data_IF_144328671782
#
_entry.id   IF_144328671782
#
_cell.length_a   1.000
_cell.length_b   1.000
_cell.length_c   1.000
_cell.angle_alpha   90.00
_cell.angle_beta   90.00
_cell.angle_gamma   90.00
#
_symmetry.space_group_name_H-M   'P 1'
#
loop_
_entity.id
_entity.type
_entity.pdbx_description
1 polymer ?
#
# COMPACT_ATOMS: atom_id res chain seq x y z
N UNK A 1 15.34 -1.60 31.72
CA UNK A 1 14.49 -1.77 30.64
C UNK A 1 14.04 -2.42 31.19
N UNK A 2 12.68 -2.35 31.32
CA UNK A 2 11.61 -3.57 31.77
C UNK A 2 10.75 -4.19 30.87
N UNK A 3 10.84 -5.66 30.53
CA UNK A 3 10.63 -6.14 29.23
C UNK A 3 8.82 -6.78 29.90
N UNK A 4 7.83 -6.46 28.94
CA UNK A 4 6.55 -6.63 29.64
C UNK A 4 6.37 -7.66 30.07
N UNK A 5 6.72 -8.86 29.67
CA UNK A 5 6.65 -10.05 30.36
C UNK A 5 8.52 -10.62 30.33
N UNK A 6 8.82 -10.93 31.70
CA UNK A 6 10.52 -11.46 31.51
C UNK A 6 10.55 -12.77 31.51
N UNK A 7 9.75 -13.55 31.17
CA UNK A 7 9.92 -15.51 30.68
C UNK A 7 9.17 -15.97 30.39
N UNK A 8 8.46 -15.07 28.81
CA UNK A 8 7.69 -15.98 27.94
C UNK A 8 7.92 -16.04 26.60
N UNK A 9 8.80 -16.50 26.39
CA UNK A 9 9.65 -17.22 25.52
C UNK A 9 9.67 -18.74 25.52
N UNK A 10 9.27 -19.49 25.57
CA UNK A 10 9.79 -21.08 25.63
C UNK A 10 9.24 -21.66 24.33
N UNK A 11 10.59 -22.28 23.64
CA UNK A 11 10.71 -23.17 22.99
C UNK A 11 10.70 -24.77 23.19
N UNK A 12 10.39 -25.24 22.12
CA UNK A 12 10.69 -26.91 22.47
C UNK A 12 11.58 -27.39 21.09
N UNK A 13 12.88 -27.79 21.10
CA UNK A 13 13.50 -28.32 20.49
C UNK A 13 12.77 -29.80 19.35
N UNK A 14 12.55 -29.16 18.40
CA UNK A 14 12.01 -30.05 17.26
C UNK A 14 13.24 -31.49 16.98
N UNK A 15 14.30 -31.42 16.76
CA UNK A 15 15.36 -31.75 16.56
C UNK A 15 16.44 -31.83 17.30
N UNK A 16 17.59 -32.99 17.46
CA UNK A 16 18.66 -32.51 17.90
C UNK A 16 19.67 -31.92 17.49
N UNK A 17 20.09 -30.67 18.28
CA UNK A 17 21.05 -29.89 17.45
C UNK A 17 22.52 -29.24 18.49
N UNK A 18 23.25 -28.69 17.73
CA UNK A 18 24.38 -28.18 18.93
C UNK A 18 24.67 -26.71 18.80
N UNK A 19 24.51 -26.28 20.26
CA UNK A 19 24.95 -24.75 20.33
C UNK A 19 26.73 -24.70 20.43
N UNK A 20 27.21 -23.45 20.11
CA UNK A 20 28.72 -23.42 20.26
C UNK A 20 28.70 -23.13 21.51
N UNK A 21 29.91 -23.82 21.96
CA UNK A 21 30.33 -23.42 23.62
C UNK A 21 29.26 -24.28 24.42
N UNK A 22 28.01 -24.49 24.22
CA UNK A 22 27.11 -25.20 24.84
C UNK A 22 26.90 -26.85 24.88
N UNK A 23 27.23 -27.22 23.82
CA UNK A 23 26.99 -28.82 23.09
C UNK A 23 26.17 -29.54 22.79
N UNK A 24 25.59 -30.55 22.27
CA UNK A 24 24.31 -30.91 22.02
C UNK A 24 22.65 -31.04 22.79
N UNK A 25 22.50 -30.00 22.18
CA UNK A 25 20.39 -29.71 22.74
C UNK A 25 19.48 -30.97 22.01
N UNK A 26 19.17 -32.17 23.23
CA UNK A 26 18.58 -33.35 22.53
C UNK A 26 16.80 -32.48 21.83
N UNK A 27 16.53 -33.64 21.23
CA UNK A 27 14.85 -33.10 20.69
C UNK A 27 14.24 -33.80 21.95
N UNK A 28 13.48 -32.76 21.54
CA UNK A 28 11.87 -32.58 22.77
C UNK A 28 12.30 -31.70 24.27
N UNK A 29 13.64 -30.95 24.10
CA UNK A 29 14.05 -30.01 25.51
C UNK A 29 13.14 -28.91 25.06
N UNK A 30 13.16 -28.41 26.09
CA UNK A 30 12.60 -27.28 26.57
C UNK A 30 13.37 -26.01 27.11
N UNK A 31 13.14 -24.96 26.22
CA UNK A 31 13.96 -23.75 25.94
C UNK A 31 13.53 -22.34 26.51
N UNK A 32 14.11 -21.77 27.66
CA UNK A 32 13.23 -20.78 28.02
C UNK A 32 14.44 -20.01 28.02
N UNK A 33 13.50 -18.50 27.30
CA UNK A 33 14.37 -16.93 26.93
C UNK A 33 14.19 -16.33 27.74
N UNK A 34 15.24 -16.34 29.01
CA UNK A 34 15.50 -15.00 30.31
C UNK A 34 15.63 -13.75 29.37
N UNK A 35 13.94 -13.00 28.88
CA UNK A 35 14.38 -12.15 28.42
C UNK A 35 14.94 -10.37 29.20
N UNK A 36 14.30 -10.50 30.59
CA UNK A 36 15.19 -9.68 31.79
C UNK A 36 16.39 -9.72 31.83
N UNK A 37 17.00 -10.82 31.90
CA UNK A 37 18.46 -10.69 31.89
C UNK A 37 19.11 -10.26 30.56
N UNK A 38 18.49 -10.24 29.38
CA UNK A 38 18.97 -10.76 28.38
C UNK A 38 18.72 -8.76 28.11
N UNK A 39 17.86 -8.26 28.74
CA UNK A 39 17.68 -6.57 28.71
C UNK A 39 18.52 -6.02 29.37
N UNK A 40 19.04 -6.62 30.38
CA UNK A 40 19.52 -5.90 31.62
C UNK A 40 20.91 -6.04 31.54
N UNK A 41 21.28 -6.68 30.22
CA UNK A 41 23.22 -7.56 30.76
C UNK A 41 23.63 -6.46 30.18
N UNK A 42 24.82 -5.67 30.98
CA UNK A 42 25.84 -4.80 30.67
C UNK A 42 26.49 -5.07 29.37
N UNK A 43 26.91 -6.62 29.30
CA UNK A 43 27.95 -6.09 28.01
C UNK A 43 27.16 -6.29 26.22
N UNK A 44 26.16 -6.16 26.84
CA UNK A 44 25.04 -5.87 25.51
C UNK A 44 24.47 -4.10 25.77
N UNK A 45 24.77 -3.85 26.46
CA UNK A 45 23.84 -2.73 27.08
C UNK A 45 24.63 -1.59 27.45
N UNK A 46 25.94 -1.82 27.82
CA UNK A 46 27.17 -0.80 28.07
C UNK A 46 27.05 -1.02 29.78
N UNK A 47 28.05 -0.43 30.51
CA UNK A 47 28.33 -0.15 31.62
C UNK A 47 27.16 0.49 32.63
N UNK A 48 26.73 1.39 31.79
CA UNK A 48 25.68 2.35 32.44
C UNK A 48 24.50 1.24 33.04
N UNK A 49 24.14 1.89 34.61
CA UNK A 49 22.87 1.09 35.21
C UNK A 49 21.95 0.88 33.97
N UNK A 50 21.30 -0.49 33.71
CA UNK A 50 19.88 -0.64 33.20
C UNK A 50 18.52 -0.28 33.39
N UNK A 51 18.92 0.41 34.96
CA UNK A 51 17.52 0.66 35.32
C UNK A 51 17.44 2.25 34.98
N UNK A 52 18.31 3.28 34.73
CA UNK A 52 18.47 4.27 34.47
C UNK A 52 18.12 4.67 33.23
N UNK A 53 16.98 5.58 32.95
CA UNK A 53 16.61 6.09 31.54
C UNK A 53 17.64 6.86 30.82
N UNK A 54 18.22 6.05 30.28
CA UNK A 54 18.65 6.57 29.15
C UNK A 54 18.73 6.46 27.72
N UNK A 55 17.64 7.17 27.03
CA UNK A 55 17.25 6.49 25.46
C UNK A 55 18.28 6.84 24.28
N UNK A 56 19.59 7.16 25.01
CA UNK A 56 20.77 7.44 23.79
C UNK A 56 21.58 6.03 23.50
N UNK A 57 21.01 5.06 23.98
CA UNK A 57 21.77 3.70 24.28
C UNK A 57 21.15 3.30 23.34
N UNK A 58 19.70 3.13 22.90
CA UNK A 58 19.13 2.63 21.80
C UNK A 58 20.13 2.66 20.19
N UNK A 59 20.91 4.21 20.29
CA UNK A 59 21.41 4.50 19.48
C UNK A 59 22.68 3.98 18.87
N UNK A 60 23.13 2.91 19.31
CA UNK A 60 24.47 1.69 18.76
C UNK A 60 23.66 0.50 18.55
N UNK A 61 24.58 0.20 17.27
CA UNK A 61 23.86 -0.79 17.02
C UNK A 61 24.74 -2.00 17.31
N UNK A 62 23.78 -3.03 17.78
CA UNK A 62 23.60 -4.57 18.40
C UNK A 62 23.22 -5.25 17.34
N UNK A 63 23.49 -6.51 18.15
CA UNK A 63 22.86 -8.08 17.41
C UNK A 63 21.16 -7.58 17.25
N UNK A 64 20.53 -8.06 16.46
CA UNK A 64 18.74 -8.14 16.87
C UNK A 64 18.16 -8.62 17.88
N UNK A 65 18.61 -10.16 18.65
CA UNK A 65 18.53 -10.70 19.42
C UNK A 65 18.82 -9.69 20.73
N UNK A 66 19.28 -8.77 20.98
CA UNK A 66 19.69 -7.84 21.98
C UNK A 66 18.22 -7.49 22.51
N UNK A 67 17.66 -7.22 22.04
CA UNK A 67 16.08 -6.45 21.80
C UNK A 67 15.18 -6.86 21.57
N UNK A 68 14.55 -7.73 22.33
CA UNK A 68 13.24 -8.91 22.19
C UNK A 68 11.80 -8.73 22.50
N UNK A 69 11.76 -7.77 23.25
CA UNK A 69 10.42 -7.98 24.25
C UNK A 69 8.70 -8.03 23.65
N UNK A 70 9.12 -8.40 22.60
CA UNK A 70 7.77 -9.02 22.22
C UNK A 70 8.43 -10.55 21.42
N UNK A 71 9.60 -11.24 21.92
CA UNK A 71 9.82 -12.18 21.18
C UNK A 71 10.09 -11.74 19.88
N UNK A 72 11.05 -12.82 18.86
CA UNK A 72 11.60 -12.90 18.19
C UNK A 72 11.45 -14.50 16.98
N UNK A 73 11.53 -14.07 15.81
CA UNK A 73 11.60 -15.45 14.80
C UNK A 73 9.65 -15.27 14.50
N UNK A 74 9.63 -16.66 13.63
CA UNK A 74 7.93 -16.44 13.17
C UNK A 74 6.92 -16.72 14.00
N UNK A 75 7.36 -16.75 15.43
CA UNK A 75 6.51 -16.86 16.47
C UNK A 75 6.60 -15.87 17.44
N UNK A 76 7.22 -14.72 16.81
CA UNK A 76 6.57 -13.35 17.75
C UNK A 76 5.37 -13.21 17.98
N UNK A 77 5.48 -12.30 18.51
CA UNK A 77 4.02 -11.22 19.28
C UNK A 77 3.61 -10.90 17.71
N UNK A 78 2.35 -11.47 17.23
CA UNK A 78 2.05 -10.80 15.99
C UNK A 78 0.81 -9.10 16.70
N UNK A 79 0.81 -9.03 17.68
CA UNK A 79 0.37 -7.31 18.06
C UNK A 79 1.76 -6.62 18.62
N UNK A 80 2.64 -7.07 17.95
CA UNK A 80 4.54 -6.32 18.63
C UNK A 80 3.64 -4.71 17.89
N UNK A 81 3.99 -4.78 16.75
CA UNK A 81 3.66 -3.56 15.76
C UNK A 81 2.74 -2.85 16.17
N UNK A 82 1.62 -3.20 16.79
CA UNK A 82 0.19 -2.60 16.88
C UNK A 82 0.59 -1.92 18.57
N UNK A 83 0.77 -2.88 19.28
CA UNK A 83 1.30 -2.13 21.00
C UNK A 83 2.26 -1.26 20.98
N UNK A 84 3.60 -1.25 19.95
CA UNK A 84 4.40 -0.18 19.62
C UNK A 84 4.01 1.06 19.50
N UNK A 85 3.00 0.69 18.62
CA UNK A 85 2.57 2.24 17.89
C UNK A 85 1.69 3.17 18.95
N UNK A 86 0.79 2.31 19.10
CA UNK A 86 -0.37 2.38 20.76
C UNK A 86 0.49 3.58 21.68
N UNK A 87 1.83 2.81 22.05
CA UNK A 87 2.48 3.10 23.28
C UNK A 87 3.23 4.42 23.27
N UNK A 88 3.67 4.53 21.48
CA UNK A 88 4.08 5.95 20.96
C UNK A 88 3.31 6.66 20.74
N UNK A 89 1.76 6.38 20.27
CA UNK A 89 0.90 7.72 19.88
C UNK A 89 0.38 8.40 21.66
N UNK A 90 -0.31 7.16 22.51
CA UNK A 90 -0.51 7.61 24.06
C UNK A 90 0.04 8.57 24.20
N UNK A 91 1.85 8.17 24.66
CA UNK A 91 2.77 8.78 25.16
C UNK A 91 2.97 10.32 24.50
N UNK A 92 3.00 10.25 22.95
CA UNK A 92 2.95 11.59 22.64
C UNK A 92 1.89 12.21 22.77
N UNK A 93 0.32 12.02 22.75
CA UNK A 93 -0.67 12.87 22.90
C UNK A 93 -0.60 13.08 24.98
N UNK A 94 -0.47 12.37 25.56
CA UNK A 94 -0.11 12.60 26.73
C UNK A 94 0.68 13.60 27.30
N UNK A 95 2.35 13.48 26.63
CA UNK A 95 2.97 14.48 26.74
C UNK A 95 2.97 15.84 26.05
N UNK A 96 1.93 15.78 24.90
CA UNK A 96 1.80 17.19 24.45
C UNK A 96 0.77 18.11 25.12
N UNK A 97 -0.59 17.74 26.10
CA UNK A 97 -1.24 18.16 26.37
C UNK A 97 -1.33 18.16 27.98
N UNK A 98 -0.16 17.42 28.60
CA UNK A 98 -0.28 17.00 29.84
C UNK A 98 1.35 17.54 30.30
N UNK A 99 1.38 17.69 31.10
CA UNK A 99 2.51 17.90 32.54
C UNK A 99 2.76 16.77 33.12
N UNK A 100 3.51 15.73 33.52
CA UNK A 100 3.71 14.89 34.36
C UNK A 100 4.29 15.47 35.59
N UNK A 101 3.96 15.31 36.90
CA UNK A 101 4.10 15.70 38.00
C UNK A 101 4.27 14.76 38.95
N UNK A 102 5.16 14.29 40.15
CA UNK A 102 4.99 13.96 40.96
C UNK A 102 3.75 14.02 42.18
N UNK A 103 3.27 13.07 42.64
CA UNK A 103 2.56 13.34 43.82
C UNK A 103 3.02 13.72 44.91
N UNK A 104 4.40 14.51 45.37
CA UNK A 104 5.55 14.67 46.15
C UNK A 104 5.54 13.66 46.96
N UNK A 105 4.94 13.63 48.42
CA UNK A 105 5.22 11.82 49.55
C UNK A 105 4.84 10.81 48.98
N UNK A 106 3.84 10.91 48.34
CA UNK A 106 3.03 9.94 47.85
C UNK A 106 3.83 9.41 46.81
N UNK A 107 4.76 9.54 45.89
CA UNK A 107 5.38 9.00 44.97
C UNK A 107 6.80 8.29 45.52
N UNK A 108 6.80 6.92 45.92
CA UNK A 108 7.45 6.47 46.83
C UNK A 108 8.51 6.45 45.47
N UNK A 109 10.09 6.93 45.82
CA UNK A 109 11.38 6.65 45.27
C UNK A 109 12.46 5.81 46.19
N UNK A 110 13.03 5.26 45.41
CA UNK A 110 13.03 4.42 44.03
C UNK A 110 11.94 3.32 44.06
N UNK A 111 11.71 2.94 42.48
CA UNK A 111 9.65 2.03 42.24
C UNK A 111 10.51 0.68 41.89
N UNK A 112 10.98 0.55 43.67
CA UNK A 112 11.88 -1.08 43.87
C UNK A 112 10.83 -2.23 43.89
N UNK A 113 9.83 -1.82 43.90
CA UNK A 113 8.50 -2.99 44.17
C UNK A 113 7.74 -3.16 42.83
N UNK A 114 8.25 -3.78 42.18
CA UNK A 114 7.54 -4.58 40.82
C UNK A 114 6.78 -5.55 41.20
N UNK A 115 5.60 -5.64 40.71
CA UNK A 115 5.02 -6.88 41.27
C UNK A 115 5.34 -7.88 39.71
N UNK A 116 6.01 -9.07 40.09
CA UNK A 116 6.01 -10.55 38.96
C UNK A 116 4.61 -11.05 39.19
N UNK A 117 3.86 -10.10 37.96
CA UNK A 117 3.02 -11.21 37.46
C UNK A 117 3.24 -11.53 36.38
N UNK A 118 2.27 -11.81 35.29
CA UNK A 118 2.41 -12.11 33.74
C UNK A 118 2.96 -10.88 33.43
N UNK A 119 2.65 -10.04 33.31
CA UNK A 119 3.48 -8.47 33.32
C UNK A 119 3.78 -7.71 34.70
N UNK A 120 4.91 -6.90 34.20
CA UNK A 120 5.51 -6.14 35.09
C UNK A 120 5.33 -4.83 35.45
N UNK A 121 4.52 -4.55 36.56
CA UNK A 121 3.68 -3.88 37.09
C UNK A 121 4.60 -2.76 37.73
N UNK A 122 4.49 -1.69 38.22
CA UNK A 122 4.96 -1.11 39.59
C UNK A 122 3.95 -1.69 40.30
N UNK A 123 3.98 -1.48 41.68
CA UNK A 123 3.25 -1.76 42.80
C UNK A 123 2.35 -0.70 42.85
N UNK A 124 3.17 0.17 43.11
CA UNK A 124 2.28 1.50 43.43
C UNK A 124 3.32 2.63 42.69
N UNK A 125 2.17 3.51 42.08
CA UNK A 125 2.51 4.79 40.83
C UNK A 125 2.01 5.66 40.80
N UNK A 126 2.01 6.60 41.68
CA UNK A 126 1.01 8.22 41.37
C UNK A 126 2.38 9.07 40.71
N UNK A 127 1.30 9.60 39.71
CA UNK A 127 1.63 10.37 39.27
C UNK A 127 0.17 11.79 38.59
N UNK A 128 1.06 12.73 38.55
CA UNK A 128 -0.50 13.59 38.31
C UNK A 128 -0.28 14.10 36.89
N UNK A 129 -1.45 14.14 36.56
CA UNK A 129 -1.72 14.96 34.91
C UNK A 129 -1.84 16.76 35.26
N UNK A 130 -1.13 17.66 34.93
CA UNK A 130 -1.45 19.25 34.87
C UNK A 130 -1.62 19.15 33.43
N UNK A 131 -2.84 19.97 33.27
CA UNK A 131 -2.61 20.64 31.07
C UNK A 131 -1.94 21.82 31.18
N UNK A 132 -1.23 21.38 29.80
CA UNK A 132 -0.09 22.44 29.45
C UNK A 132 -0.91 23.89 29.36
N UNK A 133 -1.89 23.67 29.24
CA UNK A 133 -2.85 24.91 28.40
C UNK A 133 -3.04 25.88 29.80
N UNK A 134 -3.26 25.24 30.82
CA UNK A 134 -3.32 25.79 32.34
C UNK A 134 -2.09 26.79 33.06
N UNK A 135 -0.90 26.32 32.20
CA UNK A 135 0.46 26.83 33.14
C UNK A 135 0.67 28.04 32.17
N UNK A 136 -0.27 28.73 31.03
CA UNK A 136 0.19 29.84 30.84
C UNK A 136 -1.10 31.15 31.30
N UNK A 137 -1.70 30.87 31.76
CA UNK A 137 -2.24 31.91 32.85
C UNK A 137 -2.06 31.76 34.40
N UNK A 138 -1.02 31.03 34.79
CA UNK A 138 -0.69 31.52 36.28
C UNK A 138 1.06 30.90 35.85
N UNK A 139 1.30 32.68 36.34
CA UNK A 139 2.41 33.45 36.01
C UNK A 139 3.44 32.41 36.70
N UNK A 140 4.96 31.99 36.66
CA UNK A 140 6.19 32.26 36.97
C UNK A 140 7.27 31.24 35.97
N UNK A 141 8.02 31.47 35.01
CA UNK A 141 8.57 31.09 34.24
C UNK A 141 10.11 30.21 34.98
N UNK A 142 9.80 28.97 34.92
CA UNK A 142 10.90 27.99 35.63
C UNK A 142 11.86 27.57 34.54
N UNK A 143 12.64 28.59 34.85
CA UNK A 143 14.02 27.89 34.01
C UNK A 143 14.53 26.56 34.28
N UNK A 144 13.83 25.58 33.67
CA UNK A 144 14.39 24.32 33.27
C UNK A 144 15.19 24.11 32.12
N UNK A 145 16.69 24.00 32.53
CA UNK A 145 17.29 23.69 30.99
C UNK A 145 17.67 22.29 30.84
N UNK A 146 15.82 21.81 30.03
CA UNK A 146 16.37 20.68 29.36
C UNK A 146 16.42 20.50 28.36
N UNK A 147 17.25 19.32 28.17
CA UNK A 147 16.93 19.11 26.03
C UNK A 147 15.84 18.80 25.64
N UNK A 148 15.65 19.69 24.91
CA UNK A 148 14.12 20.12 24.08
C UNK A 148 14.08 19.36 22.99
N UNK A 149 13.99 18.06 22.76
CA UNK A 149 13.83 17.20 21.76
C UNK A 149 12.52 18.36 20.39
N UNK A 150 13.55 18.84 19.73
CA UNK A 150 12.42 20.28 19.02
C UNK A 150 11.13 19.15 18.73
N UNK A 151 10.07 19.67 18.63
CA UNK A 151 8.87 18.95 18.35
C UNK A 151 8.84 19.10 16.69
N UNK A 152 9.52 19.42 16.00
CA UNK A 152 9.52 19.31 14.59
C UNK A 152 10.35 17.86 14.01
N UNK A 153 11.53 17.59 14.97
CA UNK A 153 12.28 16.29 14.88
C UNK A 153 11.30 15.19 14.85
N UNK A 154 10.43 15.13 16.03
CA UNK A 154 9.66 14.17 16.57
C UNK A 154 8.52 14.00 15.14
N UNK A 155 8.06 15.52 14.76
CA UNK A 155 7.03 15.09 14.20
C UNK A 155 7.79 14.70 12.53
N UNK A 156 8.44 14.66 12.33
CA UNK A 156 9.18 14.26 10.43
C UNK A 156 9.69 12.66 11.23
N UNK A 157 9.95 12.45 12.47
CA UNK A 157 10.06 10.44 12.60
C UNK A 157 9.03 10.23 12.80
N UNK A 158 7.61 10.84 13.62
CA UNK A 158 6.48 10.24 12.92
C UNK A 158 6.02 10.12 12.06
N UNK A 159 6.70 11.07 10.60
CA UNK A 159 5.79 10.94 9.36
C UNK A 159 6.96 9.54 8.72
N UNK A 160 8.06 9.50 9.71
CA UNK A 160 8.58 7.84 8.86
C UNK A 160 7.63 6.71 9.71
N UNK A 161 7.12 7.24 10.67
CA UNK A 161 6.26 5.93 10.66
C UNK A 161 5.19 5.61 10.17
N UNK A 162 4.28 6.06 9.32
CA UNK A 162 4.10 5.75 8.26
C UNK A 162 4.46 4.06 7.93
N UNK A 163 3.32 3.13 7.73
CA UNK A 163 3.89 1.66 7.84
C UNK A 163 4.09 1.74 6.62
N UNK A 164 5.74 1.28 5.74
CA UNK A 164 6.45 1.18 4.90
C UNK A 164 6.11 -0.60 4.20
N UNK A 165 4.48 -1.02 4.24
CA UNK A 165 4.60 -2.57 4.12
C UNK A 165 4.77 -2.43 2.41
N UNK A 166 6.35 -3.27 2.07
CA UNK A 166 6.50 -3.71 1.38
C UNK A 166 5.22 -4.28 0.42
N UNK A 167 4.60 -5.21 0.56
CA UNK A 167 3.25 -5.36 -0.11
C UNK A 167 1.98 -4.37 -0.16
N UNK A 168 2.37 -3.19 0.44
CA UNK A 168 1.15 -2.69 0.17
C UNK A 168 1.80 -1.34 -0.75
N UNK A 169 2.78 -1.28 -0.68
CA UNK A 169 3.30 -0.27 -1.58
C UNK A 169 3.29 -1.29 -2.93
N UNK A 170 3.49 -2.49 -3.06
CA UNK A 170 3.77 -3.17 -4.35
C UNK A 170 2.49 -3.61 -4.80
N UNK A 171 1.72 -3.91 -3.98
CA UNK A 171 -0.31 -3.70 -4.62
C UNK A 171 -0.71 -2.52 -5.31
N UNK A 172 -0.34 -1.41 -4.57
CA UNK A 172 -0.95 -0.20 -5.05
C UNK A 172 0.06 0.31 -6.66
N UNK A 173 1.22 0.11 -6.28
CA UNK A 173 2.06 0.53 -7.59
C UNK A 173 1.78 -0.66 -9.05
N UNK A 174 1.51 -1.37 -8.66
CA UNK A 174 0.62 -2.98 -9.65
C UNK A 174 -0.83 -2.49 -9.76
N UNK A 175 -1.00 -1.60 -9.52
CA UNK A 175 -3.02 -1.09 -9.29
C UNK A 175 -2.83 -0.23 -10.71
N UNK A 176 -1.77 0.88 -10.38
CA UNK A 176 -1.44 1.90 -11.22
C UNK A 176 -1.12 1.47 -12.52
N UNK A 177 0.15 0.62 -12.70
CA UNK A 177 0.81 -0.26 -13.14
C UNK A 177 -0.67 -0.57 -14.95
N UNK A 178 -1.35 -1.51 -13.67
CA UNK A 178 -2.65 -2.16 -14.68
C UNK A 178 -3.33 -1.17 -15.02
N UNK A 179 -3.87 0.02 -14.23
CA UNK A 179 -4.81 0.95 -14.83
C UNK A 179 -4.08 1.46 -15.85
N UNK A 180 -2.86 1.87 -15.78
CA UNK A 180 -2.43 3.01 -16.82
C UNK A 180 -2.13 2.02 -18.64
N UNK A 181 -1.73 0.50 -18.26
CA UNK A 181 -1.49 -0.05 -19.71
C UNK A 181 -2.86 -0.21 -20.22
N UNK A 182 -3.80 -0.89 -19.22
CA UNK A 182 -4.97 -0.79 -19.51
C UNK A 182 -5.88 0.05 -20.90
N UNK A 183 -5.33 1.03 -20.12
CA UNK A 183 -5.69 2.34 -20.72
C UNK A 183 -4.87 2.94 -22.22
N UNK A 184 -3.85 2.54 -22.15
CA UNK A 184 -2.77 2.78 -23.07
C UNK A 184 -2.71 1.77 -24.38
N UNK A 185 -3.37 0.57 -23.77
CA UNK A 185 -3.58 -0.88 -24.81
C UNK A 185 -4.75 -0.09 -25.71
N UNK A 186 -6.08 0.37 -24.96
CA UNK A 186 -7.14 0.70 -26.07
C UNK A 186 -6.72 2.00 -26.75
N UNK A 187 -5.71 3.28 -26.59
CA UNK A 187 -4.88 3.92 -27.65
C UNK A 187 -4.58 3.27 -28.59
N UNK A 188 -3.66 2.14 -28.50
CA UNK A 188 -3.15 1.61 -28.91
C UNK A 188 -3.86 0.93 -30.51
N UNK A 189 -4.53 0.46 -29.86
CA UNK A 189 -6.14 -0.39 -30.49
C UNK A 189 -6.69 0.72 -31.46
N UNK A 190 -6.94 1.81 -30.65
CA UNK A 190 -7.31 3.14 -31.73
C UNK A 190 -6.77 3.26 -32.94
N UNK A 191 -5.21 3.31 -32.60
CA UNK A 191 -4.39 4.06 -33.36
C UNK A 191 -4.43 2.92 -34.35
N UNK A 192 -4.08 1.95 -34.00
CA UNK A 192 -3.73 0.27 -35.38
C UNK A 192 -5.03 0.42 -36.28
N UNK A 193 -5.85 0.66 -35.77
CA UNK A 193 -7.58 0.54 -36.77
C UNK A 193 -7.59 2.52 -37.30
N UNK A 194 -7.31 3.34 -36.92
CA UNK A 194 -7.39 4.07 -37.69
C UNK A 194 -5.83 4.25 -38.91
N UNK A 195 -4.88 3.71 -38.42
CA UNK A 195 -4.06 3.10 -39.66
C UNK A 195 -4.47 2.49 -40.53
N UNK A 196 -5.26 1.29 -39.97
CA UNK A 196 -5.52 0.29 -40.73
C UNK A 196 -7.04 0.79 -42.07
N UNK A 197 -7.69 1.55 -41.05
CA UNK A 197 -8.70 1.81 -42.26
C UNK A 197 -8.44 3.03 -43.20
N UNK A 198 -7.42 4.36 -42.70
CA UNK A 198 -6.94 4.99 -43.72
C UNK A 198 -5.71 4.97 -44.87
N UNK A 199 -4.90 4.06 -44.08
CA UNK A 199 -3.44 4.20 -45.20
C UNK A 199 -3.57 2.13 -45.59
N UNK A 200 -4.63 1.47 -45.92
CA UNK A 200 -4.61 0.14 -46.67
C UNK A 200 -3.42 -0.58 -46.61
N UNK A 201 -2.73 0.86 -47.68
CA UNK A 201 -1.43 0.03 -48.58
C UNK A 201 -0.03 0.14 -47.45
N UNK A 202 -0.48 0.48 -46.25
CA UNK A 202 1.40 0.69 -45.46
C UNK A 202 1.12 -0.68 -44.53
N UNK A 203 1.25 -1.86 -45.09
CA UNK A 203 1.38 -3.54 -44.91
C UNK A 203 2.82 -3.31 -43.69
N UNK A 204 3.52 -2.57 -43.77
CA UNK A 204 4.40 -2.41 -42.64
C UNK A 204 3.80 -2.32 -41.29
N UNK A 205 3.01 -1.50 -40.98
CA UNK A 205 2.62 -1.57 -39.62
C UNK A 205 1.61 -2.88 -39.10
N UNK A 206 1.00 -3.87 -40.25
CA UNK A 206 0.73 -4.92 -39.87
C UNK A 206 1.53 -5.58 -39.81
N UNK A 207 2.89 -5.90 -39.59
CA UNK A 207 3.83 -7.05 -39.13
C UNK A 207 3.71 -6.84 -37.52
N UNK A 208 3.42 -8.35 -37.34
CA UNK A 208 3.72 -8.94 -36.35
C UNK A 208 4.72 -8.71 -35.85
N UNK A 209 6.07 -8.50 -35.94
CA UNK A 209 6.89 -7.86 -35.27
C UNK A 209 7.04 -5.87 -34.77
N UNK A 210 6.60 -5.29 -35.41
CA UNK A 210 5.97 -4.16 -35.44
C UNK A 210 5.11 -4.02 -34.20
N UNK A 211 3.88 -4.48 -34.21
CA UNK A 211 2.66 -4.98 -33.06
C UNK A 211 3.46 -4.82 -31.71
N UNK A 212 4.63 -6.18 -31.78
CA UNK A 212 5.06 -6.57 -30.42
C UNK A 212 6.16 -5.84 -30.31
N UNK A 213 6.82 -4.92 -31.20
CA UNK A 213 7.52 -3.88 -30.55
C UNK A 213 6.66 -3.13 -29.70
N UNK A 214 5.34 -2.57 -30.21
CA UNK A 214 5.09 -1.35 -29.62
C UNK A 214 4.06 -1.53 -28.01
N UNK A 215 3.44 -2.62 -28.25
CA UNK A 215 3.70 -3.69 -27.08
C UNK A 215 4.28 -3.86 -25.73
N UNK A 216 5.41 -4.27 -26.33
CA UNK A 216 6.05 -3.97 -25.50
C UNK A 216 7.20 -2.51 -25.20
N UNK A 217 7.16 -2.00 -26.17
CA UNK A 217 7.37 -0.13 -25.52
C UNK A 217 5.84 0.56 -24.31
N UNK A 218 4.74 -0.42 -24.86
CA UNK A 218 3.60 0.66 -23.75
C UNK A 218 4.02 -0.21 -22.75
N UNK A 219 4.35 -1.69 -22.21
CA UNK A 219 4.67 -2.35 -21.06
C UNK A 219 6.08 -1.65 -20.62
N UNK A 220 6.66 -1.39 -21.32
CA UNK A 220 8.12 -0.67 -20.62
C UNK A 220 7.76 0.76 -19.75
N UNK A 221 6.88 2.08 -20.79
CA UNK A 221 6.34 2.50 -20.12
C UNK A 221 5.31 2.95 -19.23
N UNK A 222 4.51 1.87 -18.74
CA UNK A 222 3.82 1.44 -18.08
C UNK A 222 4.04 0.96 -16.70
N UNK A 223 5.43 0.57 -16.62
CA UNK A 223 5.72 0.01 -15.73
C UNK A 223 7.06 1.48 -15.48
N UNK A 224 7.55 1.80 -15.81
CA UNK A 224 8.45 3.23 -15.75
C UNK A 224 7.69 4.12 -15.22
N UNK A 225 6.22 4.50 -15.85
CA UNK A 225 5.21 5.77 -15.00
C UNK A 225 5.35 5.66 -13.49
N UNK A 226 4.25 4.61 -13.44
CA UNK A 226 4.31 4.82 -11.75
C UNK A 226 5.73 4.63 -11.01
N UNK A 227 6.60 4.45 -11.47
CA UNK A 227 8.16 3.58 -10.76
C UNK A 227 8.53 4.92 -9.74
N UNK A 228 8.03 6.02 -10.30
CA UNK A 228 8.69 7.67 -9.52
C UNK A 228 7.89 7.55 -7.87
N UNK A 229 6.76 6.87 -7.85
CA UNK A 229 6.24 6.94 -6.80
C UNK A 229 6.89 5.55 -5.28
N UNK A 230 7.58 5.03 -6.25
CA UNK A 230 8.48 3.69 -5.30
C UNK A 230 9.77 4.59 -4.91
N UNK A 231 10.32 5.13 -5.89
CA UNK A 231 11.49 6.11 -5.94
C UNK A 231 11.32 7.57 -4.57
N UNK A 232 10.31 8.09 -5.08
CA UNK A 232 9.78 9.22 -3.51
C UNK A 232 8.79 9.20 -2.55
N UNK A 233 8.37 7.79 -2.46
CA UNK A 233 7.92 7.32 -1.23
C UNK A 233 6.51 8.02 -0.94
N UNK A 234 5.73 7.94 -2.17
CA UNK A 234 4.50 9.00 -2.37
C UNK A 234 3.32 8.03 -1.74
N UNK A 235 3.76 6.64 -2.32
CA UNK A 235 2.53 5.47 -1.97
C UNK A 235 2.52 5.19 -0.27
N UNK A 236 1.58 5.13 0.02
CA UNK A 236 1.46 5.32 2.05
C UNK A 236 -0.03 4.32 2.31
N UNK A 237 -0.08 3.50 3.22
CA UNK A 237 -1.10 3.64 3.78
C UNK A 237 -1.61 4.30 4.60
N UNK A 238 -2.86 4.87 3.83
CA UNK A 238 -3.67 5.38 4.75
C UNK A 238 -4.84 4.54 5.77
N UNK A 239 -4.10 5.06 6.53
CA UNK A 239 -4.45 3.99 8.02
C UNK A 239 -6.34 4.11 8.66
N UNK A 240 -7.01 6.02 7.87
CA UNK A 240 -7.98 5.97 8.00
C UNK A 240 -9.39 5.03 7.13
N UNK A 241 -8.60 4.57 6.05
CA UNK A 241 -9.78 4.30 4.70
C UNK A 241 -9.12 2.68 4.79
N UNK A 242 -7.85 2.17 5.43
CA UNK A 242 -7.54 0.73 5.42
C UNK A 242 -6.38 0.15 3.94
N UNK A 243 -6.12 1.08 2.97
CA UNK A 243 -6.26 1.45 1.56
C UNK A 243 -4.69 2.22 1.05
N UNK A 244 -4.20 1.26 0.22
CA UNK A 244 -2.37 1.52 0.20
C UNK A 244 -2.95 2.79 -1.01
N UNK A 245 -2.61 3.77 -1.10
CA UNK A 245 -2.36 4.68 -2.30
C UNK A 245 -1.98 5.98 -2.16
N UNK A 246 -1.59 6.78 -3.39
CA UNK A 246 -0.76 8.17 -2.64
C UNK A 246 -2.38 8.84 -2.38
N UNK A 247 -1.41 9.58 -1.36
CA UNK A 247 -2.26 10.33 0.03
C UNK A 247 -3.41 11.33 -1.47
N UNK A 248 -4.48 11.22 -0.63
CA UNK A 248 -5.72 11.92 -1.52
C UNK A 248 -5.95 13.45 -1.46
N UNK A 249 -4.58 14.07 -1.38
CA UNK A 249 -4.78 15.73 -1.11
C UNK A 249 -4.03 16.18 -2.68
N UNK A 250 -4.91 17.22 -2.78
CA UNK A 250 -4.38 17.78 -4.03
C UNK A 250 -2.73 17.79 -4.17
N UNK A 251 -1.90 17.37 -4.76
CA UNK A 251 -0.49 17.23 -5.20
C UNK A 251 -0.21 16.61 -6.38
N UNK A 252 0.95 17.02 -6.90
CA UNK A 252 1.84 16.58 -7.93
C UNK A 252 1.24 15.24 -8.43
N UNK A 253 1.93 14.32 -7.34
CA UNK A 253 1.42 13.08 -7.97
C UNK A 253 0.04 12.30 -8.45
N UNK A 254 -0.80 12.97 -7.41
CA UNK A 254 -2.59 12.88 -8.04
C UNK A 254 -2.73 13.34 -9.00
N UNK A 255 -2.24 14.33 -9.68
CA UNK A 255 -2.64 15.08 -10.49
C UNK A 255 -2.22 14.65 -12.10
N UNK A 256 -0.53 14.18 -11.64
CA UNK A 256 0.18 13.30 -12.68
C UNK A 256 -0.18 12.24 -13.19
N UNK A 257 -0.51 11.36 -12.08
CA UNK A 257 -1.52 9.90 -12.00
C UNK A 257 -2.80 10.54 -13.20
N UNK A 258 -3.62 10.91 -12.72
CA UNK A 258 -4.71 11.24 -12.93
C UNK A 258 -5.12 11.73 -15.14
N UNK A 259 -4.00 12.95 -15.11
CA UNK A 259 -3.94 13.41 -16.15
C UNK A 259 -3.26 12.32 -17.26
N UNK A 260 -2.37 11.49 -17.05
CA UNK A 260 -1.12 10.89 -17.95
C UNK A 260 -1.79 9.59 -17.90
N UNK A 261 -2.24 8.97 -16.86
CA UNK A 261 -2.94 7.36 -16.49
C UNK A 261 -4.42 7.31 -17.12
N UNK A 262 -4.99 8.42 -17.04
CA UNK A 262 -6.86 8.23 -17.64
C UNK A 262 -6.84 9.69 -18.58
N UNK A 263 -7.26 10.78 -18.09
CA UNK A 263 -7.39 11.81 -18.87
C UNK A 263 -6.96 11.77 -20.44
N UNK A 264 -6.19 11.98 -20.57
CA UNK A 264 -4.82 12.04 -22.08
C UNK A 264 -5.28 11.11 -22.42
N UNK A 265 -5.04 9.46 -22.49
CA UNK A 265 -5.12 8.47 -22.84
C UNK A 265 -6.90 8.59 -23.60
N UNK A 266 -7.94 8.34 -22.76
CA UNK A 266 -9.29 8.88 -23.15
C UNK A 266 -9.58 9.70 -24.21
N UNK A 267 -9.34 10.99 -24.00
CA UNK A 267 -9.24 12.06 -24.70
C UNK A 267 -8.62 11.72 -26.24
N UNK A 268 -7.58 11.00 -26.44
CA UNK A 268 -6.98 10.72 -27.79
C UNK A 268 -7.91 9.82 -28.16
N UNK A 269 -8.33 8.55 -27.42
CA UNK A 269 -9.46 7.23 -28.01
C UNK A 269 -10.51 8.37 -28.72
N UNK A 270 -11.33 9.29 -27.95
CA UNK A 270 -12.30 9.71 -28.39
C UNK A 270 -11.63 10.84 -29.42
N UNK A 271 -10.85 11.27 -29.53
CA UNK A 271 -10.55 12.12 -30.84
C UNK A 271 -9.73 11.09 -31.90
N UNK A 272 -9.27 10.26 -31.93
CA UNK A 272 -9.12 9.26 -33.04
C UNK A 272 -10.57 8.59 -33.40
N UNK A 273 -11.33 8.03 -32.67
CA UNK A 273 -12.66 7.37 -32.81
C UNK A 273 -13.36 8.24 -33.62
N UNK A 274 -13.06 9.64 -33.10
CA UNK A 274 -14.51 10.36 -33.69
C UNK A 274 -13.87 11.09 -35.52
N UNK A 275 -12.38 11.32 -35.35
CA UNK A 275 -12.21 11.55 -36.87
C UNK A 275 -12.33 10.06 -37.55
N UNK A 276 -11.92 9.47 -37.13
CA UNK A 276 -12.79 7.57 -37.83
C UNK A 276 -14.05 7.66 -38.40
N UNK A 277 -14.66 7.65 -37.07
CA UNK A 277 -16.32 7.82 -37.77
C UNK A 277 -16.43 9.11 -38.57
N UNK A 278 -16.30 9.91 -38.51
CA UNK A 278 -15.90 11.10 -39.57
C UNK A 278 -16.08 11.03 -40.79
N UNK A 279 -14.67 10.39 -41.13
CA UNK A 279 -14.01 9.94 -41.70
C UNK A 279 -14.96 8.60 -42.80
N UNK A 280 -15.37 7.72 -42.28
CA UNK A 280 -15.58 6.53 -42.67
C UNK A 280 -17.50 7.06 -42.96
N UNK A 281 -17.93 8.06 -42.63
CA UNK A 281 -19.33 8.96 -42.75
C UNK A 281 -19.15 9.46 -44.36
N UNK A 282 -18.09 10.31 -44.61
CA UNK A 282 -17.98 11.15 -45.67
C UNK A 282 -17.42 10.01 -46.96
N UNK A 283 -16.57 8.69 -46.71
CA UNK A 283 -16.66 7.69 -47.36
C UNK A 283 -18.09 6.84 -48.28
N UNK A 284 -18.49 6.90 -47.04
CA UNK A 284 -20.41 6.28 -47.19
C UNK A 284 -21.31 6.87 -48.26
N UNK A 285 -20.43 7.99 -48.66
CA UNK A 285 -21.49 9.25 -49.26
C UNK A 285 -20.19 9.16 -51.10
N UNK A 286 -19.51 8.41 -50.99
CA UNK A 286 -18.71 8.53 -52.25
C UNK A 286 -18.81 7.02 -53.10
N UNK A 287 -18.98 7.21 -54.22
CA UNK A 287 -18.95 5.81 -55.32
C UNK A 287 -17.28 5.45 -54.89
N UNK A 288 -17.16 3.91 -53.89
CA UNK A 288 -16.28 3.39 -53.26
C UNK A 288 -16.72 2.28 -53.96
N UNK A 289 -15.70 1.28 -53.89
CA UNK A 289 -15.73 -0.28 -54.76
C UNK A 289 -16.20 -0.83 -53.11
N UNK A 290 -17.19 -1.25 -53.16
CA UNK A 290 -18.19 -2.25 -51.88
C UNK A 290 -17.49 -3.07 -50.98
N UNK A 291 -16.25 -3.76 -51.36
CA UNK A 291 -15.51 -4.56 -51.06
C UNK A 291 -14.60 -3.60 -49.36
N UNK A 292 -14.05 -2.11 -50.04
CA UNK A 292 -13.34 -1.37 -48.72
C UNK A 292 -14.25 -1.03 -47.66
N UNK A 293 -15.46 -0.71 -48.24
CA UNK A 293 -16.41 -0.35 -47.51
C UNK A 293 -16.87 -1.03 -46.57
N UNK A 294 -17.36 -2.16 -47.14
CA UNK A 294 -17.31 -3.43 -46.33
C UNK A 294 -16.26 -3.58 -44.89
N UNK A 295 -15.32 -4.09 -45.29
CA UNK A 295 -13.81 -3.39 -44.45
C UNK A 295 -13.98 -2.53 -43.46
N UNK A 296 -14.08 -0.99 -43.98
CA UNK A 296 -14.20 -0.24 -43.21
C UNK A 296 -15.59 -0.55 -41.88
N UNK A 297 -16.81 -0.70 -42.16
CA UNK A 297 -18.11 -1.02 -41.62
C UNK A 297 -17.74 -1.70 -40.28
N UNK A 298 -17.01 -3.08 -40.96
CA UNK A 298 -16.69 -4.36 -39.92
C UNK A 298 -15.88 -3.78 -38.65
N UNK A 299 -14.80 -3.13 -39.18
CA UNK A 299 -13.77 -2.64 -38.15
C UNK A 299 -14.66 -1.59 -37.17
N UNK A 300 -15.82 -0.57 -37.91
CA UNK A 300 -16.39 0.28 -37.28
C UNK A 300 -17.55 -0.39 -36.16
N UNK A 301 -18.07 -1.61 -36.58
CA UNK A 301 -18.36 -2.56 -35.89
C UNK A 301 -17.89 -2.89 -34.42
N UNK A 302 -16.66 -3.30 -34.54
CA UNK A 302 -15.59 -3.28 -33.30
C UNK A 302 -15.45 -2.02 -32.40
N UNK A 303 -15.72 -0.59 -33.28
CA UNK A 303 -15.43 0.73 -32.31
C UNK A 303 -16.38 0.50 -31.66
N UNK A 304 -17.77 -0.09 -31.95
CA UNK A 304 -19.04 -0.04 -31.00
C UNK A 304 -18.55 -0.92 -29.75
N UNK A 305 -18.11 -1.93 -30.03
CA UNK A 305 -17.25 -2.83 -29.12
C UNK A 305 -16.44 -1.59 -28.20
N UNK A 306 -15.57 -1.29 -28.25
CA UNK A 306 -14.12 -0.64 -27.72
C UNK A 306 -14.89 0.36 -27.44
N UNK A 307 -16.23 1.11 -27.26
CA UNK A 307 -16.76 2.33 -26.64
C UNK A 307 -17.74 1.48 -25.82
N UNK A 308 -18.15 0.39 -25.68
CA UNK A 308 -18.79 -0.26 -25.05
C UNK A 308 -18.07 -0.45 -23.56
N UNK A 309 -16.86 -0.73 -23.73
CA UNK A 309 -15.82 -1.39 -22.94
C UNK A 309 -15.59 0.08 -22.40
N UNK A 310 -14.82 1.28 -22.98
CA UNK A 310 -14.48 2.22 -22.32
C UNK A 310 -16.00 3.30 -21.76
N UNK A 311 -16.95 2.91 -21.76
CA UNK A 311 -17.99 3.56 -21.07
C UNK A 311 -18.34 2.84 -19.90
N UNK A 312 -18.24 1.63 -20.16
CA UNK A 312 -18.53 0.25 -18.64
C UNK A 312 -17.27 0.87 -17.92
N UNK A 313 -15.69 1.43 -18.25
CA UNK A 313 -14.85 1.63 -17.52
C UNK A 313 -15.26 3.16 -17.06
N UNK A 314 -15.69 4.25 -17.84
CA UNK A 314 -15.78 5.04 -16.99
C UNK A 314 -17.14 5.26 -16.12
N UNK A 315 -18.21 4.60 -16.17
CA UNK A 315 -19.78 4.64 -15.85
C UNK A 315 -19.58 3.93 -14.52
N UNK A 316 -19.00 2.81 -14.11
CA UNK A 316 -18.56 2.08 -13.32
C UNK A 316 -16.94 2.69 -12.08
N UNK A 317 -16.16 3.31 -13.01
CA UNK A 317 -15.00 3.81 -12.02
C UNK A 317 -16.01 5.32 -11.49
N UNK A 318 -16.86 5.92 -11.81
CA UNK A 318 -17.32 6.84 -11.95
C UNK A 318 -17.57 7.40 -10.25
N UNK A 319 -18.29 6.96 -9.25
CA UNK A 319 -17.84 6.70 -7.84
C UNK A 319 -16.75 6.95 -7.48
N UNK A 320 -15.77 6.14 -7.74
CA UNK A 320 -14.29 6.54 -7.47
C UNK A 320 -13.75 7.81 -7.67
N UNK A 321 -13.86 8.46 -8.67
CA UNK A 321 -13.51 9.71 -9.18
C UNK A 321 -14.37 10.73 -8.96
N UNK A 322 -15.41 10.71 -8.17
CA UNK A 322 -16.32 11.65 -7.35
C UNK A 322 -15.86 11.94 -6.33
N UNK A 323 -16.17 10.62 -5.33
CA UNK A 323 -14.95 10.45 -4.22
C UNK A 323 -13.87 11.10 -3.91
N UNK A 324 -13.08 11.06 -5.04
CA UNK A 324 -11.48 11.27 -4.90
C UNK A 324 -11.80 12.87 -5.00
N UNK A 325 -12.38 13.29 -5.90
CA UNK A 325 -12.86 14.96 -6.06
C UNK A 325 -13.07 15.51 -5.09
N UNK A 326 -14.04 15.18 -4.21
CA UNK A 326 -15.08 15.18 -3.06
C UNK A 326 -13.98 15.18 -1.97
N UNK A 327 -12.79 14.23 -1.74
CA UNK A 327 -11.57 14.27 -0.64
C UNK A 327 -11.12 15.26 -1.05
N UNK A 328 -10.74 15.96 -1.60
CA UNK A 328 -10.25 17.40 -1.64
C UNK A 328 -10.85 18.55 -1.32
N UNK A 329 -12.22 18.66 -0.96
CA UNK A 329 -12.67 19.64 -0.26
C UNK A 329 -13.11 18.91 1.09
N UNK A 330 -13.37 18.46 1.49
CA UNK A 330 -13.71 17.38 2.58
C UNK A 330 -13.12 16.38 3.12
N UNK A 331 -13.54 15.82 4.73
CA UNK A 331 -13.04 14.92 4.96
C UNK A 331 -14.61 13.72 5.27
N UNK A 332 -14.63 12.96 4.21
CA UNK A 332 -15.40 12.10 4.43
C UNK A 332 -15.16 10.15 5.62
N UNK A 333 -16.08 10.21 5.54
CA UNK A 333 -16.12 8.80 6.24
C UNK A 333 -15.80 7.91 6.17
N UNK A 334 -14.97 6.92 6.70
CA UNK A 334 -13.69 5.59 6.32
C UNK A 334 -14.68 4.36 5.29
N UNK A 335 -16.06 4.09 5.61
CA UNK A 335 -16.20 2.94 4.84
C UNK A 335 -16.78 3.62 3.23
N UNK A 336 -16.86 4.99 2.92
CA UNK A 336 -17.53 5.43 1.49
C UNK A 336 -16.43 5.16 0.45
N UNK A 337 -15.11 5.17 0.86
CA UNK A 337 -13.94 5.73 0.36
C UNK A 337 -13.51 4.51 -0.28
N UNK A 338 -13.58 3.04 0.55
CA UNK A 338 -13.58 1.72 0.08
C UNK A 338 -14.26 1.41 -0.90
N UNK A 339 -15.41 1.45 -0.70
CA UNK A 339 -16.54 0.89 -1.69
C UNK A 339 -16.35 1.53 -2.90
N UNK A 340 -15.76 2.95 -2.79
CA UNK A 340 -15.84 3.66 -4.14
C UNK A 340 -14.60 2.91 -5.05
N UNK A 341 -13.40 2.30 -4.29
CA UNK A 341 -12.41 1.29 -5.02
C UNK A 341 -12.90 0.27 -5.27
N UNK A 342 -13.51 -0.30 -4.53
CA UNK A 342 -14.24 -1.91 -5.15
C UNK A 342 -15.10 -1.56 -6.04
N UNK A 343 -15.30 -0.28 -6.54
CA UNK A 343 -16.07 0.00 -8.12
C UNK A 343 -15.04 0.12 -9.14
N UNK A 344 -14.01 0.42 -8.54
CA UNK A 344 -12.90 0.40 -9.52
C UNK A 344 -12.81 -1.25 -10.11
N UNK A 345 -12.42 -2.11 -8.91
CA UNK A 345 -11.92 -3.55 -9.48
C UNK A 345 -13.06 -4.12 -10.06
N UNK A 346 -14.21 -3.41 -9.63
CA UNK A 346 -15.71 -4.43 -10.47
C UNK A 346 -15.84 -3.97 -12.21
N UNK A 347 -15.08 -2.81 -12.22
CA UNK A 347 -15.24 -2.28 -14.09
C UNK A 347 -14.23 -2.80 -14.49
N UNK A 348 -13.11 -3.19 -14.13
CA UNK A 348 -11.78 -3.98 -14.64
C UNK A 348 -12.35 -5.64 -14.83
N UNK A 349 -13.41 -6.27 -13.66
CA UNK A 349 -13.22 -7.45 -13.86
C UNK A 349 -14.97 -7.36 -14.99
N UNK A 350 -15.69 -6.33 -15.33
CA UNK A 350 -16.82 -6.45 -16.69
C UNK A 350 -16.26 -6.09 -17.29
N UNK A 351 -14.85 -5.58 -17.96
CA UNK A 351 -14.11 -5.41 -18.75
C UNK A 351 -14.11 -6.45 -19.49
N UNK A 352 -13.04 -7.38 -18.59
CA UNK A 352 -12.72 -8.64 -19.24
C UNK A 352 -13.76 -9.57 -19.58
N UNK A 353 -14.99 -9.45 -18.59
CA UNK A 353 -15.86 -10.57 -19.08
C UNK A 353 -16.88 -10.16 -20.10
N UNK A 354 -16.41 -8.76 -20.71
CA UNK A 354 -17.08 -8.57 -21.80
C UNK A 354 -16.39 -8.40 -23.18
N UNK A 355 -15.15 -8.79 -23.06
CA UNK A 355 -13.74 -8.50 -24.03
C UNK A 355 -13.65 -10.41 -24.23
N UNK A 356 -14.06 -11.05 -23.10
CA UNK A 356 -14.34 -12.86 -23.53
C UNK A 356 -15.51 -12.99 -24.57
N UNK A 357 -16.76 -12.20 -23.81
CA UNK A 357 -18.03 -12.41 -24.70
C UNK A 357 -17.90 -11.81 -25.97
N UNK A 358 -17.30 -10.79 -26.50
CA UNK A 358 -16.93 -10.26 -27.86
C UNK A 358 -16.03 -11.17 -28.60
N UNK A 359 -14.93 -12.14 -28.00
CA UNK A 359 -14.19 -12.53 -28.52
C UNK A 359 -14.58 -13.90 -29.17
N UNK A 360 -15.09 -13.99 -30.68
CA UNK A 360 -15.92 -15.62 -30.77
C UNK A 360 -15.05 -16.56 -31.02
N UNK A 361 -14.23 -16.59 -31.78
CA UNK A 361 -12.64 -17.63 -31.53
C UNK A 361 -12.17 -17.80 -30.65
N UNK A 362 -12.58 -17.72 -29.11
CA UNK A 362 -11.93 -17.88 -27.90
C UNK A 362 -12.83 -18.37 -27.47
N UNK A 363 -13.93 -18.04 -27.70
CA UNK A 363 -15.84 -18.09 -26.94
C UNK A 363 -15.83 -20.07 -27.45
N UNK A 364 -15.62 -20.03 -29.12
CA UNK A 364 -15.89 -20.95 -29.26
C UNK A 364 -14.55 -22.46 -28.74
N UNK A 365 -13.55 -22.31 -28.56
CA UNK A 365 -12.45 -22.89 -28.40
C UNK A 365 -12.55 -23.27 -26.83
N UNK A 366 -12.92 -22.27 -25.65
CA UNK A 366 -13.35 -22.24 -24.37
C UNK A 366 -14.45 -23.40 -24.15
N UNK A 367 -15.96 -22.74 -24.84
CA UNK A 367 -16.87 -23.79 -24.93
C UNK A 367 -16.56 -25.43 -25.32
N UNK A 368 -15.42 -25.44 -26.45
CA UNK A 368 -15.44 -26.51 -27.16
C UNK A 368 -14.35 -27.80 -25.91
N UNK A 369 -13.34 -26.87 -25.56
CA UNK A 369 -12.86 -27.76 -23.70
C UNK A 369 -13.95 -27.77 -23.30
N UNK A 370 -14.90 -27.04 -22.42
CA UNK A 370 -15.78 -27.32 -21.22
C UNK A 370 -17.03 -28.24 -21.99
N UNK A 371 -17.42 -28.71 -23.04
CA UNK A 371 -18.04 -29.67 -23.02
C UNK A 371 -17.63 -31.04 -23.54
N UNK A 372 -16.15 -30.53 -24.56
CA UNK A 372 -15.33 -31.97 -24.33
C UNK A 372 -14.92 -32.87 -22.71
N UNK A 373 -14.61 -31.77 -21.79
CA UNK A 373 -14.69 -32.25 -20.27
C UNK A 373 -16.35 -33.11 -19.59
N UNK A 374 -17.27 -32.67 -19.69
CA UNK A 374 -18.32 -32.64 -19.85
C UNK A 374 -19.03 -33.63 -20.23
N UNK A 375 -18.58 -34.57 -21.41
CA UNK A 375 -18.64 -35.96 -21.86
C UNK A 375 -17.63 -36.76 -21.60
N UNK A 376 -16.87 -36.61 -20.81
CA UNK A 376 -15.48 -37.38 -20.18
C UNK A 376 -15.66 -38.24 -18.99
N UNK A 377 -16.78 -37.16 -18.20
CA UNK A 377 -17.34 -37.45 -16.86
C UNK A 377 -18.34 -38.03 -16.77
N UNK A 378 -19.08 -38.02 -18.48
CA UNK A 378 -20.65 -39.12 -18.08
C UNK A 378 -19.88 -40.41 -18.68
N UNK A 379 -18.92 -40.47 -19.47
CA UNK A 379 -18.71 -42.26 -19.85
C UNK A 379 -17.77 -42.65 -18.71
#
# INVERSE_FOLDING_TARGET
MFPIVPAAINRESTEEFCIENFGIVPKGTLITIDIYNLHFNPDLWGRLDPQEFHPERFATKRHPMAWIPFGAGSRNCVGMRFALLEMKMLLVRLLKTYSLIDCGEKTHKPFEQLQETFVITPSELCVRLQRRDEQHESGTPSRGSGCGVKLKELENDFKRIEYQDSFCIFRSYMGYVSATLFNYSFVLQAVYRYILIMYPMHLFWQSAKFQTFFIAFIWILGFTYPLAFIFTGDIIYDVNNQVCQIPLQLSFPVVYIAILGAIFPILLIMLIYFKLVRYVHKMSKRIIPLNTLFRARRELKMVRRTVILISILITVTFPYVIFMFMSFFKRHPKSYFRIADAFSDLSLFLVIITLFQFTEPLKTSVMKRVNGRVNMVTT
#
